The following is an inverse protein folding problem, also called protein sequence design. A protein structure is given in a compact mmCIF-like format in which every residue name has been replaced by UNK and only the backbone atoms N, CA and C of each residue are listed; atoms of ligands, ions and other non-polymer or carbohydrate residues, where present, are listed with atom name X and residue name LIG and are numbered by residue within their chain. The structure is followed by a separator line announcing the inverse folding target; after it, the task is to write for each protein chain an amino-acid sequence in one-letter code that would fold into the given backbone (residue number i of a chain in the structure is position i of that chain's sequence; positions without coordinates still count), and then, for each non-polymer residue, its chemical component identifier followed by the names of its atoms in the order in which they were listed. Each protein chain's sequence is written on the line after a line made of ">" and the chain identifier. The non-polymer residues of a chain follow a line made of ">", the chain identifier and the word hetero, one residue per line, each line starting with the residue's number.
data_IF_827675116539
#
_entry.id   IF_827675116539
#
_cell.length_a   1.000
_cell.length_b   1.000
_cell.length_c   1.000
_cell.angle_alpha   90.00
_cell.angle_beta   90.00
_cell.angle_gamma   90.00
#
_symmetry.space_group_name_H-M   'P 1'
#
loop_
_entity.id
_entity.type
_entity.pdbx_description
1 polymer ?
#
# COMPACT_ATOMS: atom_id res chain seq x y z
N UNK A 1 -21.65 -14.65 -9.56
CA UNK A 1 -20.63 -13.85 -8.17
C UNK A 1 -21.88 -13.03 -7.82
N UNK A 2 -22.28 -12.96 -6.74
CA UNK A 2 -23.07 -11.62 -5.89
C UNK A 2 -21.81 -10.49 -6.13
N UNK A 3 -22.78 -8.82 -6.60
CA UNK A 3 -21.39 -7.61 -6.59
C UNK A 3 -21.78 -7.32 -5.64
N UNK A 4 -20.61 -6.65 -5.18
CA UNK A 4 -21.01 -5.62 -3.23
C UNK A 4 -21.79 -4.57 -3.63
N UNK A 5 -23.21 -4.70 -2.71
CA UNK A 5 -23.91 -3.05 -2.49
C UNK A 5 -23.17 -2.68 -1.88
N UNK A 6 -23.00 -1.35 -3.06
CA UNK A 6 -22.23 -0.17 -3.10
C UNK A 6 -23.32 0.74 -1.70
N UNK A 7 -24.32 0.16 -1.02
CA UNK A 7 -24.94 0.80 0.05
C UNK A 7 -23.88 0.53 1.22
N UNK A 8 -23.42 -0.35 1.04
CA UNK A 8 -22.52 -0.86 2.40
C UNK A 8 -21.32 -0.51 2.85
N UNK A 9 -20.33 0.51 1.25
CA UNK A 9 -19.41 1.66 2.01
C UNK A 9 -19.05 2.50 3.26
N UNK A 10 -20.08 3.01 3.14
CA UNK A 10 -20.50 4.19 4.48
C UNK A 10 -19.89 3.51 5.81
N UNK A 11 -20.30 1.97 6.03
CA UNK A 11 -20.43 1.43 7.02
C UNK A 11 -18.54 1.08 6.94
N UNK A 12 -18.36 0.43 6.31
CA UNK A 12 -17.04 -0.08 6.64
C UNK A 12 -16.15 1.23 6.43
N UNK A 13 -16.22 2.28 5.99
CA UNK A 13 -15.82 3.29 5.76
C UNK A 13 -15.12 3.91 7.05
N UNK A 14 -16.39 4.23 7.78
CA UNK A 14 -16.58 4.82 9.26
C UNK A 14 -15.84 4.11 9.91
N UNK A 15 -15.58 2.65 9.93
CA UNK A 15 -14.95 1.93 10.62
C UNK A 15 -13.07 1.87 10.32
N UNK A 16 -13.03 2.17 9.22
CA UNK A 16 -11.46 2.70 8.55
C UNK A 16 -10.89 3.74 9.02
N UNK A 17 -11.79 4.46 8.58
CA UNK A 17 -11.67 6.10 9.74
C UNK A 17 -11.59 5.96 10.77
N UNK A 18 -11.74 5.27 11.74
CA UNK A 18 -12.25 5.19 13.46
C UNK A 18 -10.95 4.42 13.55
N UNK A 19 -10.65 3.51 12.86
CA UNK A 19 -9.20 2.98 12.55
C UNK A 19 -8.09 3.56 13.19
N UNK A 20 -8.58 4.15 11.99
CA UNK A 20 -6.79 5.13 11.64
C UNK A 20 -6.25 6.06 12.89
N UNK A 21 -7.40 6.58 13.29
CA UNK A 21 -7.54 7.10 14.63
C UNK A 21 -7.51 6.50 15.71
N UNK A 22 -7.42 5.72 16.16
CA UNK A 22 -6.79 4.19 17.64
C UNK A 22 -5.81 3.84 17.06
N UNK A 23 -5.22 3.68 16.07
CA UNK A 23 -3.58 3.11 15.62
C UNK A 23 -2.50 3.94 15.77
N UNK A 24 -3.17 5.25 15.48
CA UNK A 24 -2.35 6.61 15.69
C UNK A 24 -2.43 6.91 17.08
N UNK A 25 -3.25 7.00 17.96
CA UNK A 25 -3.02 6.90 19.66
C UNK A 25 -2.81 6.06 19.64
N UNK A 26 -2.90 4.65 19.63
CA UNK A 26 -1.96 3.44 20.13
C UNK A 26 -0.78 3.34 20.07
N UNK A 27 -0.15 4.04 18.48
CA UNK A 27 1.19 4.21 18.53
C UNK A 27 1.94 4.85 19.65
N UNK A 28 1.30 6.53 19.73
CA UNK A 28 1.71 7.42 20.60
C UNK A 28 1.59 6.78 22.34
N UNK A 29 0.63 6.10 22.47
CA UNK A 29 0.45 6.30 23.99
C UNK A 29 1.16 4.49 24.26
N UNK A 30 0.87 3.34 23.41
CA UNK A 30 1.83 2.08 23.95
C UNK A 30 3.39 1.91 23.06
N UNK A 31 3.36 1.91 22.02
CA UNK A 31 5.01 1.76 20.75
C UNK A 31 5.50 2.78 20.50
N UNK A 32 5.34 4.41 20.95
CA UNK A 32 6.56 5.13 20.87
C UNK A 32 7.38 5.31 21.90
N UNK A 33 8.05 3.71 21.65
CA UNK A 33 9.16 3.53 22.69
C UNK A 33 10.42 2.68 22.36
N UNK A 34 11.19 1.94 22.98
CA UNK A 34 12.10 1.30 22.73
C UNK A 34 11.41 0.21 22.05
N UNK A 35 11.80 -0.82 21.33
CA UNK A 35 11.09 -2.15 20.51
C UNK A 35 12.62 -2.90 20.52
N UNK A 36 11.98 -4.05 20.39
CA UNK A 36 12.95 -5.47 19.78
C UNK A 36 12.96 -5.74 18.26
N UNK A 37 14.30 -5.75 17.67
CA UNK A 37 13.96 -6.16 16.50
C UNK A 37 15.07 -7.55 16.07
N UNK A 38 13.81 -8.30 15.26
CA UNK A 38 14.24 -9.90 14.95
C UNK A 38 14.68 -10.01 13.56
N UNK A 39 15.23 -10.54 13.23
CA UNK A 39 15.13 -10.81 11.36
C UNK A 39 14.26 -12.07 11.34
N UNK A 40 13.07 -12.40 10.52
CA UNK A 40 11.99 -13.65 9.63
C UNK A 40 12.98 -14.28 8.51
N UNK A 41 14.07 -14.02 8.44
CA UNK A 41 15.13 -15.07 7.49
C UNK A 41 16.20 -15.58 8.40
N UNK A 42 16.28 -16.77 7.99
CA UNK A 42 17.59 -17.84 8.54
C UNK A 42 18.59 -18.13 7.66
N UNK A 43 19.65 -17.05 7.52
CA UNK A 43 20.45 -16.77 6.94
C UNK A 43 20.94 -15.52 6.04
N UNK A 44 21.10 -16.00 4.54
CA UNK A 44 21.67 -14.64 4.15
C UNK A 44 20.26 -13.82 3.96
N UNK A 45 20.17 -12.57 3.92
CA UNK A 45 19.59 -11.30 3.99
C UNK A 45 19.15 -10.44 5.04
N UNK A 46 18.30 -9.68 5.06
CA UNK A 46 17.65 -8.67 6.26
C UNK A 46 16.50 -8.86 6.13
N UNK A 47 15.23 -9.33 6.64
CA UNK A 47 13.96 -9.07 6.60
C UNK A 47 13.35 -8.59 8.26
N UNK A 48 13.10 -7.41 8.81
CA UNK A 48 13.15 -7.28 10.25
C UNK A 48 11.58 -7.30 10.39
N UNK A 49 11.19 -7.92 11.47
CA UNK A 49 10.26 -7.80 11.98
C UNK A 49 10.60 -6.98 13.74
N UNK A 50 9.19 -6.39 14.28
CA UNK A 50 9.79 -5.77 15.37
C UNK A 50 8.61 -5.87 16.51
N UNK A 51 8.64 -6.21 17.78
CA UNK A 51 7.49 -5.93 18.89
C UNK A 51 6.56 -5.51 18.75
N UNK A 52 6.84 -4.14 17.61
CA UNK A 52 5.67 -3.15 17.41
C UNK A 52 4.68 -4.26 15.88
N UNK A 53 5.34 -4.44 14.91
CA UNK A 53 4.45 -5.20 14.21
C UNK A 53 3.07 -6.32 14.83
N UNK A 54 3.83 -7.14 15.47
CA UNK A 54 3.23 -8.16 16.47
C UNK A 54 2.08 -7.55 17.18
N UNK A 55 2.19 -6.29 17.62
CA UNK A 55 1.52 -5.37 18.83
C UNK A 55 0.34 -4.70 17.97
N UNK A 56 0.95 -4.12 17.02
CA UNK A 56 0.09 -3.38 16.11
C UNK A 56 -0.80 -4.37 15.11
N UNK A 57 -0.49 -5.76 15.03
CA UNK A 57 -1.41 -6.14 14.05
C UNK A 57 -2.36 -6.98 14.93
N UNK A 58 -1.93 -7.22 16.40
CA UNK A 58 -2.98 -7.83 17.64
C UNK A 58 -3.98 -6.79 17.88
N UNK A 59 -4.04 -5.11 17.72
CA UNK A 59 -4.54 -4.36 17.90
C UNK A 59 -5.83 -4.36 16.44
N UNK A 60 -5.02 -4.17 15.37
CA UNK A 60 -6.08 -4.07 14.49
C UNK A 60 -6.60 -5.69 14.40
N UNK A 61 -6.77 -6.69 14.42
CA UNK A 61 -6.96 -7.88 14.67
C UNK A 61 -8.59 -7.95 15.67
N UNK A 62 -8.07 -7.55 16.94
CA UNK A 62 -8.98 -7.25 17.71
C UNK A 62 -10.25 -6.55 17.86
N UNK A 63 -9.91 -5.13 16.89
CA UNK A 63 -10.88 -4.66 16.08
C UNK A 63 -11.99 -4.93 15.31
N UNK A 64 -11.22 -5.26 14.33
CA UNK A 64 -11.89 -6.06 13.40
C UNK A 64 -12.63 -7.34 13.99
N UNK A 65 -12.15 -8.08 14.73
CA UNK A 65 -12.76 -9.07 15.21
C UNK A 65 -13.91 -8.97 15.98
N UNK A 66 -13.73 -7.81 16.60
CA UNK A 66 -14.90 -7.31 17.71
C UNK A 66 -16.07 -6.89 17.14
N UNK A 67 -15.94 -6.09 15.36
CA UNK A 67 -17.25 -5.44 14.66
C UNK A 67 -17.45 -6.58 13.46
N UNK A 68 -16.71 -6.81 13.59
CA UNK A 68 -16.96 -8.10 11.99
C UNK A 68 -16.12 -9.46 12.37
N UNK A 69 -17.31 -10.05 13.53
CA UNK A 69 -16.49 -11.10 13.75
C UNK A 69 -16.48 -12.51 12.81
N UNK A 70 -17.29 -12.52 11.62
CA UNK A 70 -17.87 -13.72 10.96
C UNK A 70 -16.24 -13.12 9.37
N UNK A 71 -16.04 -11.99 9.43
CA UNK A 71 -14.68 -11.65 8.31
C UNK A 71 -13.89 -12.54 8.52
N UNK A 72 -12.80 -12.73 7.79
CA UNK A 72 -11.65 -13.50 7.53
C UNK A 72 -10.32 -12.31 7.65
N UNK A 73 -9.47 -12.98 8.00
CA UNK A 73 -8.63 -11.54 8.07
C UNK A 73 -7.28 -12.17 7.62
N UNK A 74 -6.34 -11.51 6.76
CA UNK A 74 -5.04 -12.23 6.70
C UNK A 74 -3.99 -11.12 6.62
N UNK A 75 -3.06 -11.33 7.69
CA UNK A 75 -2.22 -10.79 8.44
C UNK A 75 -0.89 -11.20 8.48
N UNK A 76 0.32 -10.17 7.98
CA UNK A 76 1.93 -10.73 7.72
C UNK A 76 2.28 -11.31 8.84
N UNK A 77 1.91 -11.28 10.35
CA UNK A 77 2.83 -11.52 10.99
C UNK A 77 1.53 -12.97 11.87
N UNK A 78 0.57 -12.96 11.81
CA UNK A 78 -0.33 -13.76 12.16
C UNK A 78 -1.03 -14.37 11.56
N UNK A 79 -0.94 -14.53 10.38
CA UNK A 79 -1.67 -15.37 8.92
C UNK A 79 -2.85 -15.41 8.71
N UNK A 80 -3.58 -15.70 8.64
CA UNK A 80 -4.88 -16.12 7.78
C UNK A 80 -5.81 -17.07 8.81
N UNK A 81 -6.97 -15.69 9.35
CA UNK A 81 -8.27 -16.42 9.87
C UNK A 81 -9.24 -16.60 8.84
N UNK A 82 -9.44 -17.76 8.51
CA UNK A 82 -10.35 -18.58 7.40
C UNK A 82 -11.98 -18.70 8.30
N UNK A 83 -12.37 -18.04 7.00
CA UNK A 83 -14.10 -18.45 7.29
C UNK A 83 -14.85 -18.62 6.38
N UNK A 84 -16.24 -18.58 6.67
CA UNK A 84 -17.01 -18.91 5.07
C UNK A 84 -17.29 -17.32 4.46
N UNK A 85 -16.73 -16.78 4.65
CA UNK A 85 -17.30 -15.27 4.41
C UNK A 85 -16.63 -14.49 3.18
N UNK A 86 -17.24 -14.16 2.28
CA UNK A 86 -17.08 -13.79 1.53
C UNK A 86 -16.18 -12.23 1.52
N UNK A 87 -16.07 -11.53 2.46
CA UNK A 87 -15.09 -10.46 2.67
C UNK A 87 -13.80 -11.16 3.58
N UNK A 88 -13.01 -10.16 3.49
CA UNK A 88 -11.75 -10.68 4.18
C UNK A 88 -11.16 -9.52 4.14
N UNK A 89 -10.50 -9.12 5.67
CA UNK A 89 -9.28 -8.36 5.84
C UNK A 89 -8.06 -8.40 5.32
N UNK A 90 -6.79 -7.85 5.09
CA UNK A 90 -5.85 -7.96 4.34
C UNK A 90 -5.21 -6.77 5.64
N UNK A 91 -3.61 -7.24 5.98
CA UNK A 91 -3.41 -6.19 7.36
C UNK A 91 -1.64 -6.19 6.71
N UNK A 92 -0.98 -5.42 6.79
CA UNK A 92 -0.22 -5.49 7.24
C UNK A 92 0.22 -4.42 8.24
N UNK A 93 0.99 -4.53 9.23
CA UNK A 93 1.10 -3.81 10.53
C UNK A 93 1.83 -2.67 10.59
N UNK A 94 3.09 -2.85 9.87
CA UNK A 94 4.00 -1.91 9.38
C UNK A 94 4.61 -2.01 8.24
N UNK A 95 4.00 -1.41 7.23
CA UNK A 95 5.10 -1.02 6.03
C UNK A 95 5.99 -0.43 5.76
N UNK A 96 7.36 -0.67 5.60
CA UNK A 96 8.08 -0.19 5.39
C UNK A 96 8.98 -0.73 7.08
N UNK A 97 8.68 -1.63 7.44
CA UNK A 97 9.73 -2.04 8.53
C UNK A 97 10.79 -1.84 8.69
N UNK A 98 11.77 -1.95 7.47
CA UNK A 98 13.30 -0.86 7.65
C UNK A 98 13.39 0.82 7.97
N UNK A 99 11.98 1.25 7.28
CA UNK A 99 12.14 2.59 7.55
C UNK A 99 11.60 2.63 9.10
N UNK A 100 10.69 2.35 9.99
CA UNK A 100 10.32 1.94 11.49
C UNK A 100 11.77 1.69 12.12
N UNK A 101 12.86 1.24 12.06
CA UNK A 101 13.41 0.00 12.62
C UNK A 101 14.60 1.50 12.84
N UNK A 102 15.10 2.17 11.63
CA UNK A 102 15.45 3.61 11.60
C UNK A 102 15.18 4.96 12.29
N UNK A 103 13.89 4.72 12.60
CA UNK A 103 13.16 5.83 12.69
C UNK A 103 12.99 7.04 12.04
N UNK A 104 12.35 6.50 10.36
CA UNK A 104 11.48 7.08 9.54
C UNK A 104 10.35 7.61 10.01
N UNK A 105 9.78 8.53 8.99
CA UNK A 105 8.45 8.87 9.34
C UNK A 105 7.40 8.00 8.44
N UNK A 106 8.08 7.60 7.06
CA UNK A 106 7.56 7.08 6.12
C UNK A 106 6.81 5.41 6.19
N UNK A 107 6.59 5.35 7.44
CA UNK A 107 6.08 3.59 7.30
C UNK A 107 4.67 3.80 7.13
N UNK A 108 4.06 2.88 7.62
CA UNK A 108 2.73 3.23 7.63
C UNK A 108 2.20 1.39 8.28
N UNK A 109 0.35 1.88 8.89
CA UNK A 109 -0.12 0.72 9.03
C UNK A 109 -1.44 0.63 7.54
N UNK A 110 -0.94 -0.56 7.18
CA UNK A 110 -1.79 -0.76 5.71
C UNK A 110 -3.41 -1.73 5.91
N UNK A 111 -3.95 -1.52 5.96
CA UNK A 111 -5.67 -2.48 5.88
C UNK A 111 -6.42 -2.26 4.84
N UNK A 112 -6.57 -3.18 4.55
CA UNK A 112 -7.87 -3.16 3.23
C UNK A 112 -9.04 -4.26 3.50
N UNK A 113 -10.16 -3.63 3.17
CA UNK A 113 -11.34 -5.10 3.10
C UNK A 113 -11.39 -5.41 1.68
N UNK A 114 -11.34 -6.56 1.47
CA UNK A 114 -11.67 -6.95 0.57
C UNK A 114 -12.96 -7.65 0.24
N UNK A 115 -13.37 -7.74 -1.32
CA UNK A 115 -14.98 -8.39 -1.29
C UNK A 115 -14.87 -9.41 -2.68
N UNK A 116 -15.04 -10.82 -1.91
CA UNK A 116 -14.76 -11.98 -3.07
C UNK A 116 -13.30 -12.18 -3.43
N UNK A 117 -12.06 -11.57 -2.29
CA UNK A 117 -10.66 -11.21 -3.02
C UNK A 117 -10.10 -10.29 -3.66
N UNK A 118 -11.15 -9.04 -4.41
CA UNK A 118 -10.70 -8.30 -4.41
C UNK A 118 -11.22 -7.03 -3.75
N UNK A 119 -10.11 -6.05 -3.55
CA UNK A 119 -10.07 -5.04 -2.86
C UNK A 119 -10.73 -3.74 -3.08
N UNK A 120 -11.84 -3.67 -1.84
CA UNK A 120 -13.12 -2.55 -1.92
C UNK A 120 -12.66 -0.89 -1.27
N UNK A 121 -11.91 -1.23 -0.35
CA UNK A 121 -11.99 -0.05 0.83
C UNK A 121 -10.39 -0.55 1.22
N UNK A 122 -9.40 0.70 1.37
CA UNK A 122 -8.07 0.72 1.43
C UNK A 122 -7.78 1.49 2.21
N UNK A 123 -7.19 1.40 3.53
CA UNK A 123 -6.61 2.34 4.43
C UNK A 123 -4.87 2.52 4.69
N UNK A 124 -4.71 4.00 4.46
CA UNK A 124 -3.10 3.82 4.73
C UNK A 124 -3.06 5.08 5.56
N UNK A 125 -2.68 4.35 6.68
CA UNK A 125 -2.38 4.99 7.61
C UNK A 125 -0.92 5.26 8.40
N UNK A 126 -0.34 6.55 8.22
CA UNK A 126 1.57 7.04 8.73
C UNK A 126 0.88 7.84 10.19
N UNK A 127 0.99 7.28 11.05
CA UNK A 127 1.26 7.74 12.77
C UNK A 127 1.81 8.75 12.92
N UNK A 128 3.31 8.67 12.79
CA UNK A 128 4.25 9.47 12.66
C UNK A 128 4.45 10.88 11.78
N UNK A 129 3.74 10.84 10.97
CA UNK A 129 3.11 12.15 10.50
C UNK A 129 1.78 12.70 10.78
N UNK A 130 1.23 12.00 11.48
CA UNK A 130 -0.35 11.86 11.86
C UNK A 130 -1.21 12.57 10.67
N UNK A 131 -1.14 12.01 9.33
CA UNK A 131 -1.50 11.37 8.21
C UNK A 131 -2.31 10.23 7.80
N UNK A 132 -3.24 10.14 7.27
CA UNK A 132 -3.70 8.84 6.63
C UNK A 132 -4.62 9.05 5.38
N UNK A 133 -4.35 8.02 4.27
CA UNK A 133 -5.54 8.12 2.87
C UNK A 133 -6.40 6.95 3.30
N UNK A 134 -7.41 6.99 2.64
CA UNK A 134 -8.60 6.41 2.37
C UNK A 134 -9.48 6.23 1.02
N UNK A 135 -10.22 5.68 0.92
CA UNK A 135 -11.12 5.71 -0.28
C UNK A 135 -12.20 5.57 0.99
N UNK A 136 -13.23 6.66 -0.02
CA UNK A 136 -15.01 5.80 0.89
C UNK A 136 -15.61 5.42 0.09
N UNK A 137 -15.25 5.16 -1.20
CA UNK A 137 -15.78 4.67 -2.38
C UNK A 137 -14.82 3.65 -3.30
N UNK A 138 -15.79 3.15 -4.64
CA UNK A 138 -14.57 3.26 -5.69
C UNK A 138 -14.70 4.32 -6.26
N UNK A 139 -14.97 5.33 -6.62
CA UNK A 139 -14.77 7.06 -6.94
C UNK A 139 -14.36 8.37 -6.04
N UNK A 140 -14.22 7.93 -5.08
CA UNK A 140 -13.62 8.66 -4.08
C UNK A 140 -12.63 8.40 -2.53
N UNK A 141 -11.44 8.81 -3.08
CA UNK A 141 -10.59 9.00 -1.71
C UNK A 141 -10.08 10.52 -1.82
N UNK A 142 -9.75 10.14 0.10
CA UNK A 142 -9.35 11.65 0.37
C UNK A 142 -7.84 11.18 1.48
N UNK A 143 -7.30 12.09 1.94
CA UNK A 143 -6.55 11.97 2.98
C UNK A 143 -6.52 13.09 3.73
N UNK A 144 -6.78 12.65 5.32
CA UNK A 144 -6.75 13.07 6.27
C UNK A 144 -5.45 13.52 6.87
N UNK A 145 -5.63 14.82 7.57
CA UNK A 145 -4.58 15.49 8.00
C UNK A 145 -4.91 16.69 8.45
N UNK A 146 -4.47 16.84 9.77
CA UNK A 146 -4.46 18.27 10.76
C UNK A 146 -5.87 18.54 10.71
N UNK A 147 -6.81 17.89 11.13
CA UNK A 147 -8.22 17.71 10.80
C UNK A 147 -8.71 18.08 9.32
N UNK A 148 -8.13 18.20 8.37
CA UNK A 148 -8.44 18.47 7.35
C UNK A 148 -8.69 16.95 6.27
N UNK A 149 -9.89 17.64 5.32
CA UNK A 149 -10.52 16.17 4.86
C UNK A 149 -9.99 16.72 3.24
N UNK A 150 -9.02 16.05 2.27
CA UNK A 150 -8.39 17.02 1.06
C UNK A 150 -9.08 15.20 -0.32
N UNK A 151 -9.84 16.01 -0.88
CA UNK A 151 -9.82 14.74 -2.00
C UNK A 151 -8.90 14.32 -2.66
N UNK A 152 -8.55 13.51 -2.80
CA UNK A 152 -6.99 12.79 -3.56
C UNK A 152 -7.51 13.06 -5.24
N UNK A 153 -6.87 13.30 -5.70
CA UNK A 153 -6.59 14.01 -7.29
C UNK A 153 -5.22 13.46 -8.36
N UNK A 154 -5.45 12.59 -8.81
CA UNK A 154 -3.82 12.15 -9.76
C UNK A 154 -3.96 13.84 -11.07
N UNK A 155 -2.70 13.75 -11.18
CA UNK A 155 -2.47 15.44 -11.89
C UNK A 155 -2.16 14.35 -13.55
N UNK A 156 -3.80 14.19 -14.43
CA UNK A 156 -3.42 13.36 -15.49
C UNK A 156 -2.85 14.15 -16.41
N UNK A 157 -2.53 15.72 -16.64
CA UNK A 157 -1.79 16.28 -17.72
C UNK A 157 -0.41 16.18 -17.79
N UNK A 158 0.53 15.81 -17.04
CA UNK A 158 1.94 15.67 -17.24
C UNK A 158 2.16 14.47 -18.17
N UNK A 159 2.51 14.92 -19.43
CA UNK A 159 3.27 13.50 -19.98
C UNK A 159 4.48 13.04 -19.38
N UNK A 160 5.07 12.07 -19.92
CA UNK A 160 6.31 11.08 -19.84
C UNK A 160 7.30 12.36 -19.66
N UNK A 161 7.37 13.15 -20.76
CA UNK A 161 9.01 13.96 -20.21
C UNK A 161 9.00 14.69 -19.20
N UNK A 162 8.17 14.91 -19.05
CA UNK A 162 7.82 16.08 -17.52
C UNK A 162 7.52 14.90 -16.28
N UNK A 163 6.89 13.55 -16.54
CA UNK A 163 6.66 12.69 -14.88
C UNK A 163 7.61 12.71 -14.18
N UNK A 164 7.30 12.96 -12.87
CA UNK A 164 8.40 12.89 -11.65
C UNK A 164 8.18 10.86 -11.58
N UNK A 165 9.06 10.40 -11.74
CA UNK A 165 9.40 8.79 -11.35
C UNK A 165 10.36 8.84 -10.56
N UNK A 166 9.27 7.70 -8.87
CA UNK A 166 10.09 6.91 -8.12
C UNK A 166 9.94 5.78 -8.32
N UNK A 167 10.86 4.93 -8.05
CA UNK A 167 10.86 3.29 -8.20
C UNK A 167 11.89 2.91 -7.18
N UNK A 168 11.55 1.51 -6.37
CA UNK A 168 12.20 0.89 -5.97
C UNK A 168 12.43 -0.90 -6.40
N UNK A 169 13.58 -1.15 -5.89
CA UNK A 169 13.59 -2.51 -6.64
C UNK A 169 13.91 -3.86 -5.48
N UNK A 170 14.24 -3.22 -4.28
CA UNK A 170 14.26 -3.99 -2.99
C UNK A 170 15.57 -5.33 -3.29
N UNK A 171 15.86 -5.16 -4.19
CA UNK A 171 17.04 -6.24 -4.15
C UNK A 171 16.62 -7.34 -4.96
N UNK A 172 15.31 -7.08 -5.66
CA UNK A 172 14.88 -7.96 -6.87
C UNK A 172 14.97 -8.16 -8.11
N UNK A 173 16.38 -6.84 -8.68
CA UNK A 173 16.23 -7.05 -9.47
C UNK A 173 18.25 -7.36 -9.69
N UNK A 174 18.61 -7.98 -10.44
CA UNK A 174 20.06 -8.41 -10.22
C UNK A 174 20.38 -7.12 -11.44
N UNK A 175 22.02 -6.80 -10.84
CA UNK A 175 22.65 -5.70 -11.78
C UNK A 175 22.64 -5.97 -13.03
N UNK A 176 22.20 -7.25 -13.84
CA UNK A 176 22.39 -7.74 -15.36
C UNK A 176 20.61 -7.24 -15.67
N UNK A 177 19.92 -7.68 -14.96
CA UNK A 177 18.61 -6.97 -15.19
C UNK A 177 18.32 -5.66 -15.12
N UNK A 178 19.05 -4.80 -14.12
CA UNK A 178 18.86 -3.32 -14.29
C UNK A 178 19.40 -2.68 -15.30
N UNK A 179 21.04 -3.66 -15.93
CA UNK A 179 21.66 -2.91 -17.21
C UNK A 179 20.30 -3.01 -18.24
N UNK A 180 19.42 -4.28 -18.45
CA UNK A 180 18.65 -4.01 -19.72
C UNK A 180 17.62 -2.95 -19.47
N UNK A 181 17.12 -2.16 -18.69
CA UNK A 181 16.25 -1.47 -18.64
C UNK A 181 16.98 0.03 -17.56
N UNK A 182 18.09 0.01 -18.18
CA UNK A 182 19.03 1.63 -18.37
C UNK A 182 17.68 3.07 -18.66
N UNK A 183 17.10 2.57 -19.68
CA UNK A 183 16.57 4.00 -20.27
C UNK A 183 15.79 4.60 -18.72
N UNK A 184 14.76 3.73 -18.31
CA UNK A 184 13.88 3.69 -17.29
C UNK A 184 14.72 4.36 -16.06
N UNK A 185 15.78 3.04 -15.28
CA UNK A 185 16.56 3.90 -14.22
C UNK A 185 16.80 5.07 -14.44
N UNK A 186 17.40 5.82 -15.83
CA UNK A 186 18.16 7.34 -16.44
C UNK A 186 17.18 8.17 -15.29
N UNK A 187 15.45 7.76 -15.54
CA UNK A 187 14.65 8.69 -14.85
C UNK A 187 14.37 8.59 -13.78
N UNK A 188 14.95 7.37 -12.84
CA UNK A 188 14.58 7.39 -11.55
C UNK A 188 15.02 8.56 -10.72
N UNK A 189 14.51 9.81 -10.48
CA UNK A 189 14.81 11.02 -9.77
C UNK A 189 14.15 11.53 -8.45
N UNK A 190 13.32 10.70 -8.06
CA UNK A 190 12.53 11.09 -7.15
C UNK A 190 12.89 9.58 -6.31
N UNK A 191 13.01 10.22 -4.73
CA UNK A 191 13.30 8.79 -3.71
C UNK A 191 11.64 8.00 -3.68
N UNK A 192 11.77 6.63 -3.45
CA UNK A 192 10.94 5.77 -3.36
C UNK A 192 10.48 5.07 -1.77
N UNK A 193 9.36 5.25 -0.99
CA UNK A 193 9.04 5.24 0.36
C UNK A 193 7.95 4.34 0.51
N UNK A 194 8.01 2.88 -0.11
CA UNK A 194 6.94 2.04 0.40
C UNK A 194 5.45 2.13 -0.16
N UNK A 195 4.42 2.50 0.64
CA UNK A 195 3.76 3.11 0.49
C UNK A 195 3.03 4.24 0.44
N UNK A 196 3.87 4.98 0.81
CA UNK A 196 3.92 6.63 0.95
C UNK A 196 4.03 7.21 -0.52
N UNK A 197 4.57 6.06 -1.35
CA UNK A 197 5.00 6.60 -2.75
C UNK A 197 3.59 6.71 -3.35
N UNK A 198 3.00 5.67 -3.10
CA UNK A 198 2.32 5.34 -3.97
C UNK A 198 0.75 6.33 -3.52
N UNK A 199 0.68 6.51 -2.45
CA UNK A 199 0.09 7.78 -1.74
C UNK A 199 0.15 9.13 -2.38
N UNK A 200 1.61 9.40 -2.40
CA UNK A 200 1.75 10.84 -3.17
C UNK A 200 1.29 10.92 -4.36
N UNK A 201 1.43 9.90 -5.18
CA UNK A 201 1.04 9.28 -6.78
C UNK A 201 -0.76 9.97 -6.62
N UNK A 202 -0.77 9.33 -5.74
CA UNK A 202 -2.53 9.87 -5.89
C UNK A 202 -2.92 10.95 -5.44
N UNK A 203 -2.34 11.55 -4.73
CA UNK A 203 -2.49 13.36 -4.25
C UNK A 203 -1.69 14.17 -5.61
N UNK A 204 -1.38 13.31 -6.49
CA UNK A 204 -0.67 14.74 -7.53
C UNK A 204 0.11 14.82 -7.20
N UNK A 205 1.57 14.37 -7.21
CA UNK A 205 2.44 15.10 -6.61
C UNK A 205 3.49 14.01 -7.21
N UNK A 206 3.68 12.77 -7.47
CA UNK A 206 4.58 12.07 -8.29
C UNK A 206 3.52 11.24 -9.75
N UNK A 207 4.14 10.99 -10.45
CA UNK A 207 2.83 10.57 -11.99
C UNK A 207 3.63 9.10 -12.42
N UNK A 208 4.31 8.38 -11.65
CA UNK A 208 4.89 7.09 -12.02
C UNK A 208 5.47 6.99 -10.79
N UNK A 209 5.02 5.65 -10.31
CA UNK A 209 5.81 4.86 -9.21
C UNK A 209 5.54 3.32 -9.89
N UNK A 210 7.02 2.80 -9.63
CA UNK A 210 7.25 1.41 -9.90
C UNK A 210 8.02 0.75 -9.12
N UNK A 211 7.50 -0.17 -8.17
CA UNK A 211 8.27 -0.59 -7.19
C UNK A 211 8.10 -2.70 -7.43
N UNK A 212 9.11 -3.66 -7.01
CA UNK A 212 9.11 -4.82 -7.36
C UNK A 212 8.63 -5.32 -5.83
N UNK A 213 8.45 -6.84 -5.64
CA UNK A 213 8.57 -7.85 -5.15
C UNK A 213 7.02 -7.37 -4.19
N UNK A 214 6.37 -6.76 -4.26
CA UNK A 214 4.87 -5.94 -3.40
C UNK A 214 4.35 -7.56 -3.05
N UNK A 215 3.84 -7.55 -1.97
CA UNK A 215 2.91 -8.98 -1.33
C UNK A 215 1.44 -8.23 -1.36
N UNK A 216 0.73 -9.27 -1.09
CA UNK A 216 -0.55 -8.79 -1.01
C UNK A 216 -1.22 -7.78 -0.04
N UNK A 217 -0.33 -7.67 1.23
CA UNK A 217 -0.79 -6.89 2.56
C UNK A 217 -0.23 -5.43 1.93
N UNK A 218 0.52 -5.04 0.87
CA UNK A 218 0.90 -3.97 0.74
C UNK A 218 0.43 -3.40 -0.09
N UNK A 219 -0.22 -3.98 -1.45
CA UNK A 219 -0.33 -3.54 -2.47
C UNK A 219 -2.32 -3.44 -1.99
N UNK A 220 -3.15 -4.53 -1.57
CA UNK A 220 -4.41 -4.25 -1.41
C UNK A 220 -4.74 -3.11 -0.94
N UNK A 221 -4.51 -2.51 -0.05
CA UNK A 221 -4.81 -0.69 0.47
C UNK A 221 -4.82 -0.19 -0.56
N UNK A 222 -3.47 -0.30 -1.24
CA UNK A 222 -3.37 0.86 -2.50
C UNK A 222 -4.11 0.75 -3.28
N UNK A 223 -4.44 -0.15 -3.72
CA UNK A 223 -5.04 -0.49 -4.78
C UNK A 223 -6.36 0.36 -5.35
N UNK A 224 -7.34 0.54 -4.07
CA UNK A 224 -8.44 1.08 -4.36
C UNK A 224 -8.71 2.67 -3.66
N UNK A 225 -7.43 2.94 -3.14
CA UNK A 225 -6.92 4.12 -3.00
C UNK A 225 -6.57 5.31 -4.33
N UNK A 226 -5.19 4.82 -5.32
CA UNK A 226 -5.00 5.21 -6.50
C UNK A 226 -6.26 4.87 -7.47
N UNK A 227 -6.75 3.67 -7.71
CA UNK A 227 -7.89 3.91 -8.46
C UNK A 227 -8.96 4.67 -8.31
N UNK A 228 -9.38 4.97 -7.40
CA UNK A 228 -9.96 6.11 -6.52
C UNK A 228 -9.43 7.64 -7.19
N UNK A 229 -8.06 7.84 -7.01
CA UNK A 229 -7.65 8.97 -7.32
C UNK A 229 -7.90 9.22 -8.76
N UNK A 230 -8.01 8.19 -9.65
CA UNK A 230 -8.05 8.15 -11.20
C UNK A 230 -6.66 7.37 -11.64
N UNK A 231 -5.65 7.01 -10.62
CA UNK A 231 -4.73 6.13 -11.00
C UNK A 231 -4.96 5.19 -12.20
N UNK A 232 -4.30 4.82 -12.69
CA UNK A 232 -3.97 2.96 -13.44
C UNK A 232 -3.19 2.19 -12.55
N UNK A 233 -3.18 0.96 -12.42
CA UNK A 233 -2.87 0.48 -11.62
C UNK A 233 -2.71 -0.90 -11.77
N UNK A 234 -1.33 -1.48 -12.77
CA UNK A 234 -1.02 -3.18 -12.71
C UNK A 234 0.42 -3.54 -12.58
N UNK A 235 0.23 -4.93 -12.50
CA UNK A 235 1.70 -5.29 -12.56
C UNK A 235 2.39 -4.96 -13.87
N UNK A 236 4.17 -5.01 -14.19
CA UNK A 236 4.76 -4.52 -15.24
C UNK A 236 4.25 -5.18 -16.11
N UNK A 237 3.51 -6.85 -16.30
CA UNK A 237 3.29 -7.37 -17.28
C UNK A 237 2.09 -7.34 -17.96
N UNK A 238 1.78 -6.13 -17.33
CA UNK A 238 -0.35 -5.23 -17.53
C UNK A 238 -1.34 -6.13 -17.49
N UNK A 239 -0.75 -7.24 -15.75
CA UNK A 239 -1.89 -7.75 -15.34
C UNK A 239 -2.64 -7.12 -14.07
N UNK A 240 -3.46 -7.71 -13.81
CA UNK A 240 -4.44 -7.25 -12.42
C UNK A 240 -2.91 -7.64 -11.39
N UNK A 241 -3.03 -6.63 -10.20
CA UNK A 241 -2.44 -6.28 -9.46
C UNK A 241 -2.75 -7.27 -8.33
N UNK A 242 -3.65 -7.80 -7.83
CA UNK A 242 -4.49 -8.00 -6.93
C UNK A 242 -3.70 -9.39 -6.11
N UNK A 243 -2.76 -10.34 -6.65
CA UNK A 243 -1.99 -11.01 -6.86
C UNK A 243 -0.19 -10.29 -6.17
N UNK A 244 -0.23 -9.07 -5.79
CA UNK A 244 0.71 -8.42 -5.85
C UNK A 244 1.96 -8.76 -6.96
N UNK A 245 3.75 -8.51 -6.39
CA UNK A 245 3.95 -9.23 -7.27
C UNK A 245 4.86 -7.38 -7.71
N UNK A 246 5.42 -7.07 -9.01
CA UNK A 246 6.41 -5.93 -9.67
C UNK A 246 4.80 -4.57 -9.78
N UNK A 247 5.42 -3.81 -9.26
CA UNK A 247 3.93 -2.87 -9.62
C UNK A 247 4.38 -1.54 -10.21
N UNK A 248 3.10 -1.30 -11.19
CA UNK A 248 3.55 0.30 -11.61
C UNK A 248 2.55 0.76 -11.68
N UNK A 249 1.90 2.17 -11.02
CA UNK A 249 1.16 2.91 -10.76
C UNK A 249 1.52 4.52 -11.70
N UNK A 250 0.14 4.98 -12.31
CA UNK A 250 0.88 5.91 -13.38
C UNK A 250 -0.46 6.77 -13.39
N UNK A 251 -0.26 8.16 -13.46
CA UNK A 251 -1.58 9.09 -13.77
C UNK A 251 -2.25 9.36 -14.81
N UNK A 252 -1.51 8.37 -15.90
CA UNK A 252 -2.25 8.40 -17.01
C UNK A 252 -1.80 7.27 -18.38
N UNK A 253 -2.58 6.78 -19.31
CA UNK A 253 -2.90 5.79 -20.29
C UNK A 253 -1.42 6.24 -20.84
N UNK A 254 -0.89 7.00 -21.39
CA UNK A 254 0.26 7.14 -22.19
C UNK A 254 1.53 6.65 -21.30
N UNK A 255 2.11 7.26 -20.35
CA UNK A 255 3.03 6.98 -19.35
C UNK A 255 2.86 5.68 -19.20
N UNK A 256 1.54 5.22 -18.80
CA UNK A 256 1.37 3.79 -18.07
C UNK A 256 2.20 2.90 -19.15
N UNK A 257 1.57 3.08 -20.44
CA UNK A 257 2.44 2.05 -21.53
C UNK A 257 3.80 2.74 -21.92
N UNK A 258 4.33 3.56 -21.90
CA UNK A 258 5.60 3.89 -21.81
C UNK A 258 6.65 3.41 -20.85
N UNK A 259 6.04 3.46 -19.62
CA UNK A 259 6.77 2.70 -18.53
C UNK A 259 7.08 1.49 -18.82
N UNK A 260 5.28 0.43 -19.12
CA UNK A 260 5.73 -1.03 -19.40
C UNK A 260 6.57 -1.41 -20.55
N UNK A 261 6.48 -0.56 -21.55
CA UNK A 261 7.80 -1.00 -23.11
C UNK A 261 8.62 -0.75 -22.15
N UNK A 262 9.48 0.41 -21.24
CA UNK A 262 10.98 0.34 -21.02
C UNK A 262 10.92 -0.50 -19.78
N UNK A 263 10.43 -1.20 -18.82
CA UNK A 263 10.10 -2.81 -18.13
C UNK A 263 9.66 -4.07 -18.64
N UNK A 264 9.89 -3.86 -20.07
CA UNK A 264 9.61 -5.16 -20.24
C UNK A 264 10.75 -6.84 -20.55
N UNK A 265 11.77 -6.19 -20.27
CA UNK A 265 12.92 -6.61 -20.59
C UNK A 265 13.14 -7.59 -18.90
N UNK A 266 12.29 -6.85 -17.91
CA UNK A 266 12.63 -7.64 -17.26
C UNK A 266 11.10 -7.72 -16.36
N UNK A 267 10.48 -7.23 -16.94
CA UNK A 267 8.63 -8.12 -16.36
C UNK A 267 8.26 -9.46 -16.44
N UNK A 268 9.05 -9.98 -16.35
CA UNK A 268 8.59 -11.72 -16.89
C UNK A 268 9.59 -12.40 -15.38
N UNK A 269 10.40 -11.75 -14.87
CA UNK A 269 11.45 -12.40 -13.85
C UNK A 269 10.65 -12.78 -12.51
#
# INVERSE_FOLDING_TARGET
>A
MNKFNSKNYPIYAKFLNKLAKDLTSFYYSKLNKTFKVSNKLKGKGYDPVTTSDIAFEKFIRSKISKKFPKHQIIGEEYGHKNTKSEFSWVIDPIDGTRSYVVGNTSWSNLISLNYNGEPILGLANFPKMKKYYLNLNKNSAYVFENNKKTKLKINNKVNFSNAKLAAAFHNHLSLKQQLKITKFIKRMQFPCFDALTYCQLAEGRIEIVAQCANKIWDIHPIIPIVKAAGAIITTWDNKNPVLGGNILVSNNKQNHQKVLKLLKPVSKS
#
